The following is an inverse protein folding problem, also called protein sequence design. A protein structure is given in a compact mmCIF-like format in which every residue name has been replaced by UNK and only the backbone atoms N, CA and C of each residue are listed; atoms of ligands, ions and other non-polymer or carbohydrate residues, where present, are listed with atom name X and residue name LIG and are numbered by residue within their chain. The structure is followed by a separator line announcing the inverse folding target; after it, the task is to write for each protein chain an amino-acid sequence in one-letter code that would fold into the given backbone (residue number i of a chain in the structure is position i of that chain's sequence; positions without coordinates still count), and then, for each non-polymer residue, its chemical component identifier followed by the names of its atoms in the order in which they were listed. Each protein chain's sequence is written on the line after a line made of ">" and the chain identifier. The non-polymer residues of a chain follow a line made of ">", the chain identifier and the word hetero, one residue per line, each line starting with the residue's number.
data_IF_784569116176
#
_entry.id   IF_784569116176
#
_cell.length_a   1.000
_cell.length_b   1.000
_cell.length_c   1.000
_cell.angle_alpha   90.00
_cell.angle_beta   90.00
_cell.angle_gamma   90.00
#
_symmetry.space_group_name_H-M   'P 1'
#
loop_
_entity.id
_entity.type
_entity.pdbx_description
1 polymer ?
#
# COMPACT_ATOMS: atom_id res chain seq x y z
N UNK A 1 12.21 -9.66 -26.20
CA UNK A 1 11.85 -9.99 -24.84
C UNK A 1 10.86 -9.37 -23.98
N UNK A 2 10.02 -9.59 -23.60
CA UNK A 2 8.50 -8.81 -23.12
C UNK A 2 9.87 -8.03 -21.71
N UNK A 3 9.49 -6.83 -21.39
CA UNK A 3 10.21 -7.13 -19.94
C UNK A 3 8.93 -7.52 -18.94
N UNK A 4 9.61 -7.75 -17.56
CA UNK A 4 8.74 -8.33 -16.59
C UNK A 4 8.73 -7.14 -15.76
N UNK A 5 7.36 -6.94 -15.24
CA UNK A 5 7.38 -5.89 -13.57
C UNK A 5 6.76 -6.81 -12.56
N UNK A 6 8.26 -6.74 -11.77
CA UNK A 6 8.35 -7.23 -10.86
C UNK A 6 7.12 -6.40 -9.22
N UNK A 7 6.63 -6.67 -8.60
CA UNK A 7 5.81 -6.31 -8.11
C UNK A 7 6.10 -6.68 -6.44
N UNK A 8 7.17 -6.04 -4.97
CA UNK A 8 7.81 -6.91 -4.00
C UNK A 8 6.92 -6.13 -2.91
N UNK A 9 5.96 -7.42 -2.19
CA UNK A 9 5.15 -6.86 -0.93
C UNK A 9 6.02 -7.10 0.45
N UNK A 10 6.55 -6.43 0.84
CA UNK A 10 7.37 -6.57 2.14
C UNK A 10 6.73 -6.61 3.32
N UNK A 11 5.92 -6.30 3.42
CA UNK A 11 4.59 -5.99 4.85
C UNK A 11 3.30 -6.35 4.21
N UNK A 12 2.58 -7.31 5.10
CA UNK A 12 1.33 -7.55 4.59
C UNK A 12 0.74 -8.18 6.11
N UNK A 13 -0.87 -8.24 6.45
CA UNK A 13 -1.48 -8.04 7.28
C UNK A 13 -0.88 -9.66 7.74
N UNK A 14 -0.52 -10.79 6.90
CA UNK A 14 -0.31 -12.31 6.84
C UNK A 14 0.99 -12.45 7.53
N UNK A 15 1.76 -12.52 8.87
CA UNK A 15 2.94 -12.08 9.04
C UNK A 15 3.38 -13.87 9.17
N UNK A 16 4.40 -14.03 8.55
CA UNK A 16 5.15 -15.44 9.07
C UNK A 16 5.85 -14.85 10.35
N UNK A 17 6.00 -16.55 11.20
CA UNK A 17 6.63 -16.15 12.37
C UNK A 17 7.69 -15.94 12.26
N UNK A 18 8.99 -16.75 11.71
CA UNK A 18 10.26 -16.69 10.92
C UNK A 18 10.67 -15.40 10.41
N UNK A 19 9.65 -14.76 10.09
CA UNK A 19 10.25 -13.47 8.57
C UNK A 19 9.85 -11.99 9.80
N UNK A 20 11.14 -11.19 9.76
CA UNK A 20 11.11 -9.95 10.34
C UNK A 20 10.36 -9.10 8.90
N UNK A 21 9.41 -8.51 9.30
CA UNK A 21 8.68 -7.32 8.09
C UNK A 21 9.18 -6.05 8.68
N UNK A 22 8.84 -5.06 7.85
CA UNK A 22 9.27 -3.50 8.28
C UNK A 22 8.08 -3.40 9.07
N UNK A 23 8.26 -2.57 10.03
CA UNK A 23 7.21 -1.91 10.80
C UNK A 23 6.92 -0.33 11.21
N UNK A 24 7.80 0.33 10.19
CA UNK A 24 7.87 1.76 10.52
C UNK A 24 8.20 2.06 9.12
N UNK A 25 7.52 3.37 8.96
CA UNK A 25 7.80 4.35 8.05
C UNK A 25 9.21 4.05 7.09
N UNK A 26 10.16 4.79 8.08
CA UNK A 26 11.63 4.40 7.51
C UNK A 26 11.70 3.08 7.17
N UNK A 27 11.37 1.78 7.72
CA UNK A 27 12.07 0.39 7.35
C UNK A 27 11.33 0.08 6.31
N UNK A 28 9.89 0.15 6.08
CA UNK A 28 9.32 0.06 4.12
C UNK A 28 10.29 1.10 3.25
N UNK A 29 10.19 2.17 3.43
CA UNK A 29 11.41 2.96 2.44
C UNK A 29 12.67 2.50 2.00
N UNK A 30 13.89 1.67 3.29
CA UNK A 30 14.82 1.34 3.10
C UNK A 30 14.60 -0.15 2.60
N UNK A 31 13.33 -0.95 2.67
CA UNK A 31 12.84 -2.23 2.29
C UNK A 31 12.74 -2.34 0.63
N UNK A 32 11.98 -0.59 0.86
CA UNK A 32 11.46 -0.54 -0.50
C UNK A 32 12.85 -0.25 -1.57
N UNK A 33 13.68 0.27 -0.99
CA UNK A 33 15.29 0.72 -1.72
C UNK A 33 16.14 -0.52 -2.36
N UNK A 34 16.05 -1.54 -0.97
CA UNK A 34 16.64 -2.84 -1.59
C UNK A 34 15.93 -3.86 -2.75
N UNK A 35 14.37 -3.49 -2.44
CA UNK A 35 13.66 -4.33 -3.35
C UNK A 35 13.57 -3.73 -4.99
N UNK A 36 14.59 -2.36 -5.13
CA UNK A 36 14.47 -1.40 -6.00
C UNK A 36 15.56 -2.20 -6.51
N UNK A 37 16.88 -2.23 -5.92
CA UNK A 37 18.35 -2.65 -6.55
C UNK A 37 18.04 -3.87 -7.32
N UNK A 38 17.19 -4.85 -6.19
CA UNK A 38 16.66 -6.42 -6.74
C UNK A 38 16.45 -6.24 -7.76
N UNK A 39 15.32 -5.37 -8.55
CA UNK A 39 15.19 -5.57 -9.99
C UNK A 39 13.33 -5.00 -9.05
N UNK A 40 12.87 -4.76 -8.48
CA UNK A 40 11.42 -4.80 -8.70
C UNK A 40 11.04 -3.38 -9.25
N UNK A 41 9.98 -3.06 -9.46
CA UNK A 41 9.30 -2.04 -10.09
C UNK A 41 8.34 -1.31 -9.13
N UNK A 42 7.46 -2.06 -8.26
CA UNK A 42 6.34 -1.78 -7.77
C UNK A 42 6.94 -2.20 -6.04
N UNK A 43 6.63 -1.21 -4.75
CA UNK A 43 6.18 -2.05 -3.92
C UNK A 43 5.21 -1.42 -3.16
N UNK A 44 4.31 -2.87 -3.30
CA UNK A 44 3.42 -3.02 -3.27
C UNK A 44 3.19 -3.53 -1.04
N UNK A 45 2.82 -2.27 -0.62
CA UNK A 45 3.18 -1.75 0.83
C UNK A 45 1.47 -1.50 1.70
N UNK A 46 0.89 -1.99 2.97
CA UNK A 46 0.15 -1.94 3.83
C UNK A 46 0.52 -0.85 4.30
N UNK A 47 -0.44 0.53 4.83
CA UNK A 47 -0.48 1.32 6.04
C UNK A 47 -1.46 0.43 7.22
N UNK A 48 -0.69 -0.25 8.02
CA UNK A 48 -1.13 -0.86 9.05
C UNK A 48 -1.80 -0.17 10.09
N UNK A 49 -1.94 0.84 9.88
CA UNK A 49 -2.58 1.82 11.44
C UNK A 49 -3.55 1.09 12.06
N UNK A 50 -4.51 0.55 11.54
CA UNK A 50 -5.45 -0.26 11.90
C UNK A 50 -6.47 -1.42 11.59
N UNK A 51 -5.30 -2.62 10.86
CA UNK A 51 -6.06 -3.26 10.79
C UNK A 51 -6.15 -4.08 12.53
N UNK A 52 -6.79 -4.40 12.47
CA UNK A 52 -7.10 -4.39 14.20
C UNK A 52 -5.94 -5.93 14.67
N UNK A 53 -6.13 -6.10 15.98
CA UNK A 53 -5.40 -6.59 16.61
C UNK A 53 -5.00 -8.23 15.93
N UNK A 54 -5.64 -8.72 14.63
CA UNK A 54 -5.53 -9.94 14.24
C UNK A 54 -4.69 -9.77 13.54
N UNK A 55 -3.88 -8.87 12.71
CA UNK A 55 -2.59 -8.55 12.08
C UNK A 55 -1.54 -8.18 12.39
N UNK A 56 -1.25 -8.14 14.27
CA UNK A 56 -0.55 -7.93 15.23
C UNK A 56 0.61 -7.16 14.93
N UNK A 57 -0.16 -5.76 14.22
CA UNK A 57 0.88 -4.65 13.65
C UNK A 57 0.17 -3.51 14.00
N UNK A 58 0.70 -2.72 14.64
CA UNK A 58 0.25 -1.26 15.55
C UNK A 58 0.30 -0.52 13.70
N UNK A 59 -0.40 0.17 13.59
CA UNK A 59 -0.18 1.45 12.79
C UNK A 59 1.03 1.62 12.59
N UNK A 60 1.67 1.85 11.25
CA UNK A 60 3.12 2.23 10.39
C UNK A 60 3.41 3.93 10.59
N UNK A 61 2.00 4.49 10.26
CA UNK A 61 1.99 5.32 9.91
C UNK A 61 1.42 5.74 8.76
N UNK A 62 0.59 7.26 8.48
CA UNK A 62 -0.01 7.58 7.13
C UNK A 62 0.83 6.96 5.91
N UNK A 63 -0.35 7.19 5.12
CA UNK A 63 0.50 7.21 3.45
C UNK A 63 1.24 8.09 3.35
N UNK A 64 0.99 8.93 3.27
CA UNK A 64 1.61 10.16 2.85
C UNK A 64 3.51 10.33 3.67
N UNK A 65 3.13 10.16 4.90
CA UNK A 65 4.55 9.85 5.29
C UNK A 65 5.49 8.48 4.88
N UNK A 66 4.57 6.97 4.51
CA UNK A 66 5.02 5.82 3.60
C UNK A 66 5.56 6.37 2.06
N UNK A 67 4.60 6.85 1.50
CA UNK A 67 4.67 7.31 0.17
C UNK A 67 6.29 8.40 -0.02
N UNK A 68 6.33 9.63 0.61
CA UNK A 68 7.31 10.52 0.70
C UNK A 68 8.77 10.02 1.33
N UNK A 69 8.49 9.07 2.54
CA UNK A 69 9.89 8.64 2.87
C UNK A 69 10.19 7.48 1.59
N UNK A 70 9.66 6.59 1.17
CA UNK A 70 9.98 5.68 0.22
C UNK A 70 10.49 6.11 -0.81
N UNK A 71 10.38 7.31 -1.63
CA UNK A 71 10.46 8.55 -2.54
C UNK A 71 11.73 8.89 -2.37
N UNK A 72 11.98 9.25 -1.27
CA UNK A 72 13.74 10.24 -0.66
C UNK A 72 14.51 9.11 -0.99
N UNK A 73 14.50 7.60 -1.05
CA UNK A 73 15.01 6.65 -1.01
C UNK A 73 15.18 5.89 -1.99
N UNK A 74 14.44 5.99 -3.16
CA UNK A 74 14.32 4.83 -4.17
C UNK A 74 13.25 5.74 -5.35
N UNK A 75 13.72 5.09 -6.66
CA UNK A 75 12.44 5.78 -7.81
C UNK A 75 11.31 4.68 -7.60
N UNK A 76 11.23 3.72 -6.44
CA UNK A 76 9.84 2.53 -6.95
C UNK A 76 9.13 2.85 -6.42
N UNK A 77 8.09 2.52 -7.57
CA UNK A 77 6.37 2.98 -7.80
C UNK A 77 5.95 2.62 -6.68
N UNK A 78 5.33 3.29 -5.58
CA UNK A 78 4.49 3.27 -4.24
C UNK A 78 2.74 2.42 -4.73
N UNK A 79 2.81 1.43 -4.22
CA UNK A 79 1.38 0.82 -4.75
C UNK A 79 0.67 1.10 -2.96
N UNK A 80 -0.33 1.38 -2.75
CA UNK A 80 -0.92 1.34 -1.44
C UNK A 80 -2.09 -0.42 -1.83
N UNK A 81 -1.81 -0.99 -0.51
CA UNK A 81 -2.82 -2.23 -0.22
C UNK A 81 -3.78 -1.69 0.52
N UNK A 82 -5.21 -1.70 -0.16
CA UNK A 82 -6.48 -1.29 0.26
C UNK A 82 -7.08 -2.31 0.56
N UNK A 83 -7.27 -3.74 0.98
CA UNK A 83 -8.54 -4.60 0.63
C UNK A 83 -8.80 -4.72 2.17
N UNK A 84 -8.05 -3.98 3.50
CA UNK A 84 -8.58 -4.56 4.63
C UNK A 84 -8.89 -2.64 5.66
N UNK A 85 -8.84 -1.82 4.38
CA UNK A 85 -8.58 -0.47 5.05
C UNK A 85 -10.57 -0.03 4.96
N UNK A 86 -10.69 0.90 6.50
CA UNK A 86 -11.96 1.22 6.44
C UNK A 86 -11.82 2.57 5.03
N UNK A 87 -13.30 2.91 4.63
CA UNK A 87 -13.39 3.75 3.16
C UNK A 87 -12.35 4.95 3.23
N UNK A 88 -12.40 5.80 4.71
CA UNK A 88 -12.09 6.95 5.44
C UNK A 88 -10.37 6.85 4.92
N UNK A 89 -9.56 5.88 5.48
CA UNK A 89 -8.21 5.11 4.99
C UNK A 89 -8.14 5.12 3.67
N UNK A 90 -8.62 4.42 2.54
CA UNK A 90 -9.09 4.53 1.08
C UNK A 90 -8.65 5.73 0.33
N UNK A 91 -9.68 6.45 0.87
CA UNK A 91 -9.81 8.43 0.71
C UNK A 91 -8.10 9.03 0.85
N UNK A 92 -8.04 8.37 2.38
CA UNK A 92 -6.83 9.05 2.69
C UNK A 92 -5.23 8.63 1.60
N UNK A 93 -5.22 7.30 0.96
CA UNK A 93 -4.14 6.67 -0.04
C UNK A 93 -4.25 7.58 -1.65
N UNK A 94 -5.67 7.98 -1.74
CA UNK A 94 -5.38 9.18 -2.99
C UNK A 94 -5.25 9.98 -2.25
N UNK A 95 -6.02 10.90 -1.31
CA UNK A 95 -4.95 12.27 -0.84
C UNK A 95 -3.46 12.40 -0.94
N UNK A 96 -2.65 11.21 -0.66
CA UNK A 96 -1.69 11.25 -0.03
C UNK A 96 -0.57 11.28 -1.65
N UNK A 97 -1.52 11.31 -2.67
CA UNK A 97 -1.08 10.81 -4.19
C UNK A 97 -0.31 9.66 -3.96
N UNK A 98 -0.86 8.54 -4.28
CA UNK A 98 0.13 7.13 -4.29
C UNK A 98 -0.04 6.88 -5.67
N UNK A 99 1.17 6.45 -6.32
CA UNK A 99 1.88 6.29 -7.49
C UNK A 99 0.65 5.31 -8.55
N UNK A 100 -0.03 4.38 -7.21
CA UNK A 100 -0.76 3.18 -7.30
C UNK A 100 -1.69 3.09 -6.28
N UNK A 101 -2.59 2.29 -6.79
CA UNK A 101 -3.86 1.71 -5.50
C UNK A 101 -3.86 0.68 -6.30
N UNK A 102 -4.47 -0.25 -5.12
CA UNK A 102 -5.28 -1.62 -5.98
C UNK A 102 -6.73 -1.47 -5.60
N UNK A 103 -7.60 -2.11 -6.23
CA UNK A 103 -8.72 -2.24 -5.93
C UNK A 103 -9.36 -3.62 -6.47
N UNK A 104 -9.78 -4.44 -5.31
CA UNK A 104 -11.06 -5.38 -5.21
C UNK A 104 -12.01 -5.28 -5.92
N UNK A 105 -12.36 -5.89 -7.48
CA UNK A 105 -13.23 -5.97 -8.43
C UNK A 105 -14.62 -6.41 -8.15
N UNK A 106 -13.91 -7.95 -7.40
CA UNK A 106 -14.70 -9.39 -7.12
C UNK A 106 -15.53 -9.02 -5.47
N UNK A 107 -15.45 -8.09 -4.68
CA UNK A 107 -16.26 -7.51 -3.42
C UNK A 107 -17.52 -7.55 -3.72
N UNK A 108 -18.42 -8.31 -2.88
CA UNK A 108 -19.32 -7.74 -2.58
C UNK A 108 -19.63 -7.24 -1.56
N UNK A 109 -19.72 -6.35 -1.12
CA UNK A 109 -19.48 -5.53 0.62
C UNK A 109 -20.40 -4.28 0.11
N UNK A 110 -20.87 -3.67 1.25
CA UNK A 110 -21.91 -2.20 1.05
C UNK A 110 -20.74 -1.17 1.09
N UNK A 111 -19.03 -1.38 2.10
CA UNK A 111 -18.34 -0.81 1.85
C UNK A 111 -17.91 -0.35 0.27
N UNK A 112 -17.60 -1.39 -0.54
CA UNK A 112 -16.77 -1.23 -1.55
C UNK A 112 -18.03 -0.63 -2.82
N UNK A 113 -19.34 -0.32 -2.64
CA UNK A 113 -20.02 0.06 -3.01
C UNK A 113 -19.85 1.63 -2.78
N UNK A 114 -19.95 1.95 -1.79
CA UNK A 114 -19.58 3.62 -1.54
C UNK A 114 -18.32 3.89 -1.71
N UNK A 115 -17.33 2.86 -2.18
CA UNK A 115 -15.92 3.67 -2.47
C UNK A 115 -15.64 3.48 -4.10
N UNK A 116 -16.91 2.98 -4.85
CA UNK A 116 -16.82 3.46 -6.40
C UNK A 116 -17.64 4.60 -6.41
N UNK A 117 -18.70 4.75 -6.13
CA UNK A 117 -19.18 5.87 -5.83
C UNK A 117 -18.63 6.99 -5.87
N UNK A 118 -18.12 7.37 -4.25
CA UNK A 118 -17.46 7.97 -3.82
C UNK A 118 -15.91 8.43 -4.33
N UNK A 119 -15.09 7.79 -4.57
CA UNK A 119 -13.62 7.76 -4.97
C UNK A 119 -13.72 7.15 -6.58
N UNK A 120 -14.02 6.31 -6.90
CA UNK A 120 -13.44 6.09 -8.62
C UNK A 120 -13.80 7.04 -9.29
N UNK A 121 -15.35 7.58 -9.20
CA UNK A 121 -15.97 8.39 -9.93
C UNK A 121 -15.57 10.13 -10.19
N UNK A 122 -14.80 10.44 -9.08
CA UNK A 122 -14.21 11.88 -9.15
C UNK A 122 -12.51 11.43 -9.54
N UNK A 123 -12.25 10.16 -9.84
CA UNK A 123 -11.18 9.91 -10.83
C UNK A 123 -11.22 9.87 -11.70
N UNK A 124 -12.35 9.30 -12.39
CA UNK A 124 -12.59 9.66 -14.20
C UNK A 124 -13.00 10.34 -14.53
N UNK A 125 -12.89 12.05 -13.59
CA UNK A 125 -12.99 13.43 -14.05
C UNK A 125 -11.68 13.82 -14.08
N UNK A 126 -10.79 13.49 -13.57
CA UNK A 126 -9.65 14.20 -13.65
C UNK A 126 -8.24 12.76 -14.59
#
# INVERSE_FOLDING_TARGET
>A
MNPLIITATPNHCWLHPEVEYPVTVEGIAEEGAKCREAGASILHTHCLADIGDECGTKGVGKWADIINETHKHSDILVQCGMSTLTLAQRIEAFEAKADMVSIMLSHHDEDFAEFNNDVLHPMEEL
#
